data_IF_718303642979
#
_entry.id   IF_718303642979
#
_cell.length_a   1.000
_cell.length_b   1.000
_cell.length_c   1.000
_cell.angle_alpha   90.00
_cell.angle_beta   90.00
_cell.angle_gamma   90.00
#
_symmetry.space_group_name_H-M   'P 1'
#
loop_
_entity.id
_entity.type
_entity.pdbx_description
1 polymer ?
#
# COMPACT_ATOMS: atom_id res chain seq x y z
N UNK A 1 -19.56 -11.99 1.51
CA UNK A 1 -20.49 -12.34 2.22
C UNK A 1 -19.82 -11.69 3.35
N UNK A 2 -20.27 -10.39 4.00
CA UNK A 2 -19.16 -9.42 5.05
C UNK A 2 -20.26 -9.35 5.52
N UNK A 3 -20.31 -9.95 7.08
CA UNK A 3 -21.61 -9.99 8.04
C UNK A 3 -21.28 -8.45 8.95
N UNK A 4 -21.92 -7.51 9.17
CA UNK A 4 -21.17 -6.41 10.22
C UNK A 4 -22.65 -6.57 11.27
N UNK A 5 -22.32 -5.76 12.49
CA UNK A 5 -23.20 -5.56 13.42
C UNK A 5 -23.31 -4.04 13.89
N UNK A 6 -24.16 -2.84 14.07
CA UNK A 6 -24.24 -1.50 13.84
C UNK A 6 -24.09 -1.19 15.15
N UNK A 7 -25.12 0.09 15.69
CA UNK A 7 -25.06 0.76 16.57
C UNK A 7 -26.53 -0.10 17.29
N UNK A 8 -26.37 -1.09 18.33
CA UNK A 8 -27.20 -1.07 19.68
C UNK A 8 -27.27 -2.94 19.33
N UNK A 9 -26.31 -3.79 18.13
CA UNK A 9 -26.45 -4.74 18.11
C UNK A 9 -26.79 -5.42 16.78
N UNK A 10 -27.99 -4.13 15.91
CA UNK A 10 -28.17 -4.38 14.72
C UNK A 10 -28.22 -5.58 13.18
N UNK A 11 -27.55 -6.61 13.32
CA UNK A 11 -27.15 -7.43 11.95
C UNK A 11 -27.10 -6.44 10.87
N UNK A 12 -26.29 -6.40 9.85
CA UNK A 12 -25.99 -6.08 8.95
C UNK A 12 -25.57 -6.90 8.05
N UNK A 13 -25.11 -6.75 6.57
CA UNK A 13 -24.62 -7.74 5.54
C UNK A 13 -24.23 -6.47 4.45
N UNK A 14 -23.18 -6.79 3.99
CA UNK A 14 -22.41 -6.60 2.80
C UNK A 14 -21.94 -7.48 1.77
N UNK A 15 -22.77 -8.00 0.46
CA UNK A 15 -22.58 -8.62 -0.32
C UNK A 15 -22.16 -7.37 -1.70
N UNK A 16 -20.52 -8.47 -1.83
CA UNK A 16 -19.69 -7.98 -3.13
C UNK A 16 -19.68 -9.24 -3.74
N UNK A 17 -19.76 -8.84 -4.90
CA UNK A 17 -19.93 -9.93 -6.14
C UNK A 17 -18.02 -9.35 -7.27
N UNK A 18 -17.30 -10.48 -6.73
CA UNK A 18 -16.02 -9.85 -7.85
C UNK A 18 -15.77 -10.67 -9.06
N UNK A 19 -16.24 -9.56 -9.96
CA UNK A 19 -16.60 -10.43 -11.39
C UNK A 19 -15.14 -10.18 -12.05
N UNK A 20 -14.24 -10.70 -11.96
CA UNK A 20 -12.49 -10.33 -12.52
C UNK A 20 -12.07 -11.78 -13.27
N UNK A 21 -11.31 -10.93 -14.22
CA UNK A 21 -10.22 -12.09 -15.16
C UNK A 21 -9.03 -11.97 -14.23
N UNK A 22 -8.27 -12.73 -13.91
CA UNK A 22 -6.86 -13.01 -13.51
C UNK A 22 -5.95 -12.42 -13.84
N UNK A 23 -5.72 -12.71 -15.02
CA UNK A 23 -5.01 -12.33 -16.01
C UNK A 23 -5.10 -11.09 -16.17
N UNK A 24 -6.19 -10.53 -16.36
CA UNK A 24 -6.08 -8.91 -17.10
C UNK A 24 -5.98 -8.25 -15.81
N UNK A 25 -6.23 -8.70 -14.37
CA UNK A 25 -5.81 -7.93 -13.18
C UNK A 25 -4.04 -8.35 -13.01
N UNK A 26 -3.62 -9.26 -13.14
CA UNK A 26 -2.44 -9.97 -12.38
C UNK A 26 -1.42 -9.18 -13.55
N UNK A 27 -1.76 -8.94 -14.76
CA UNK A 27 -0.70 -8.12 -15.92
C UNK A 27 0.18 -7.09 -15.50
N UNK A 28 -0.77 -6.01 -15.37
CA UNK A 28 -0.20 -4.57 -14.65
C UNK A 28 0.41 -5.08 -13.51
N UNK A 29 -0.31 -5.51 -12.83
CA UNK A 29 0.65 -5.83 -11.23
C UNK A 29 1.98 -6.13 -11.77
N UNK A 30 2.41 -7.32 -12.42
CA UNK A 30 3.39 -8.23 -12.72
C UNK A 30 4.46 -7.08 -13.61
N UNK A 31 4.15 -6.02 -14.37
CA UNK A 31 4.36 -4.84 -14.80
C UNK A 31 5.34 -4.18 -13.80
N UNK A 32 4.39 -3.76 -12.99
CA UNK A 32 4.67 -2.65 -11.83
C UNK A 32 6.27 -3.08 -11.12
N UNK A 33 5.76 -4.46 -10.74
CA UNK A 33 6.79 -4.69 -10.36
C UNK A 33 8.51 -5.08 -10.34
N UNK A 34 8.03 -5.24 -12.16
CA UNK A 34 9.46 -5.38 -12.85
C UNK A 34 9.81 -3.74 -12.80
N UNK A 35 9.40 -2.97 -12.91
CA UNK A 35 9.62 -1.77 -13.26
C UNK A 35 10.21 -1.04 -11.80
N UNK A 36 9.66 -1.18 -10.51
CA UNK A 36 9.91 -0.81 -9.68
C UNK A 36 10.93 -1.41 -8.90
N UNK A 37 11.41 -2.99 -9.55
CA UNK A 37 12.73 -3.75 -9.39
C UNK A 37 13.60 -3.15 -9.53
N UNK A 38 13.68 -3.06 -10.66
CA UNK A 38 14.66 -2.16 -11.97
C UNK A 38 15.17 -0.83 -11.29
N UNK A 39 14.26 0.00 -10.79
CA UNK A 39 14.22 0.84 -9.99
C UNK A 39 15.00 1.29 -8.57
N UNK A 40 14.31 0.22 -7.64
CA UNK A 40 15.27 -0.31 -6.59
C UNK A 40 16.24 -0.83 -6.81
N UNK A 41 17.03 -1.59 -7.65
CA UNK A 41 18.20 -1.90 -7.85
C UNK A 41 19.31 -0.14 -8.31
N UNK A 42 18.60 0.11 -9.50
CA UNK A 42 19.22 1.60 -9.54
C UNK A 42 19.53 2.48 -8.60
N UNK A 43 18.54 2.48 -7.79
CA UNK A 43 18.79 3.26 -6.27
C UNK A 43 19.56 2.79 -5.49
N UNK A 44 20.00 1.74 -5.43
CA UNK A 44 20.65 0.67 -4.99
C UNK A 44 20.50 0.14 -3.36
N UNK A 45 18.82 0.10 -3.43
CA UNK A 45 17.81 -0.54 -2.58
C UNK A 45 18.04 -2.40 -2.99
N UNK A 46 18.65 -3.24 -1.76
CA UNK A 46 19.37 -4.31 -1.47
C UNK A 46 18.18 -4.92 -0.43
N UNK A 47 18.23 -6.32 -0.41
CA UNK A 47 17.32 -7.06 0.56
C UNK A 47 15.69 -7.01 0.81
N UNK A 48 15.30 -7.02 1.62
CA UNK A 48 14.22 -7.34 1.67
C UNK A 48 13.23 -5.51 1.51
N UNK A 49 12.67 -5.72 0.67
CA UNK A 49 11.42 -4.32 0.05
C UNK A 49 10.49 -4.43 0.83
N UNK A 50 10.06 -4.03 1.53
CA UNK A 50 9.11 -3.44 2.69
C UNK A 50 7.94 -2.39 1.99
N UNK A 51 8.40 -2.37 1.01
CA UNK A 51 7.61 -0.75 0.14
C UNK A 51 6.80 -1.37 -0.71
N UNK A 52 7.31 -2.74 -1.24
CA UNK A 52 6.73 -3.40 -2.55
C UNK A 52 5.42 -4.46 -1.57
N UNK A 53 5.40 -4.45 -0.84
CA UNK A 53 4.17 -5.04 0.08
C UNK A 53 2.75 -5.17 -0.56
N UNK A 54 1.95 -3.86 -1.32
CA UNK A 54 1.11 -3.28 -1.78
C UNK A 54 1.00 -4.37 -2.97
N UNK A 55 1.73 -4.70 -3.42
CA UNK A 55 1.56 -5.99 -4.46
C UNK A 55 1.56 -7.24 -4.42
N UNK A 56 1.62 -7.44 -3.15
CA UNK A 56 1.91 -8.97 -2.64
C UNK A 56 0.48 -9.59 -1.45
N UNK A 57 0.12 -10.51 -1.60
CA UNK A 57 -0.88 -11.23 -0.73
C UNK A 57 -0.08 -11.72 0.71
N UNK A 58 1.27 -11.77 0.05
CA UNK A 58 2.19 -12.28 1.85
C UNK A 58 2.97 -11.27 1.74
N UNK A 59 3.78 -10.43 2.17
CA UNK A 59 4.57 -9.30 2.09
C UNK A 59 5.88 -10.20 3.27
N UNK A 60 7.06 -9.69 2.17
CA UNK A 60 8.24 -10.51 3.14
C UNK A 60 8.26 -8.96 4.16
N UNK A 61 8.50 -9.48 5.16
CA UNK A 61 9.05 -8.22 6.27
C UNK A 61 10.36 -8.94 7.31
N UNK A 62 11.17 -8.11 8.21
CA UNK A 62 12.12 -8.17 9.06
C UNK A 62 11.21 -9.34 9.70
N UNK A 63 12.44 -10.11 10.48
CA UNK A 63 12.13 -11.22 11.58
C UNK A 63 11.88 -10.24 13.15
N UNK A 64 10.62 -10.73 13.55
CA UNK A 64 9.89 -9.93 14.27
C UNK A 64 8.98 -8.59 14.35
N UNK A 65 8.90 -8.68 12.93
CA UNK A 65 8.14 -7.60 12.63
C UNK A 65 6.50 -8.30 12.10
N UNK A 66 5.54 -7.65 12.14
CA UNK A 66 4.31 -7.87 12.09
C UNK A 66 4.16 -7.26 10.37
N UNK A 67 3.89 -8.30 9.52
CA UNK A 67 3.32 -7.71 8.17
C UNK A 67 2.44 -7.11 8.02
N UNK A 68 2.09 -5.98 7.47
CA UNK A 68 1.01 -4.76 7.21
C UNK A 68 0.42 -5.63 5.88
N UNK A 69 -1.18 -5.47 6.12
CA UNK A 69 -2.21 -6.14 5.12
C UNK A 69 -3.19 -4.81 4.69
N UNK A 70 -2.74 -3.73 5.76
CA UNK A 70 -3.95 -2.86 5.40
C UNK A 70 -3.29 -2.09 3.92
N UNK A 71 -4.03 -2.12 2.60
CA UNK A 71 -3.43 -1.75 1.04
C UNK A 71 -3.42 -0.02 0.97
N UNK A 72 -4.05 0.59 2.20
CA UNK A 72 -3.59 2.39 1.80
C UNK A 72 -2.44 2.60 2.97
N UNK A 73 -1.98 1.64 3.86
CA UNK A 73 -0.99 1.85 4.91
C UNK A 73 0.55 1.18 3.58
N UNK A 74 0.13 0.52 3.21
CA UNK A 74 1.12 -0.30 2.19
C UNK A 74 1.52 0.83 1.04
N UNK A 75 0.29 1.35 0.42
CA UNK A 75 0.29 2.32 -0.86
C UNK A 75 1.07 3.94 -0.57
N UNK A 76 0.89 4.04 1.08
CA UNK A 76 1.24 5.20 1.52
C UNK A 76 3.25 4.83 1.85
N UNK A 77 3.02 3.46 2.05
CA UNK A 77 4.38 3.16 2.32
C UNK A 77 5.42 2.90 0.56
N UNK A 78 4.97 2.66 0.11
CA UNK A 78 5.27 2.89 -1.56
C UNK A 78 5.30 4.27 -2.14
N UNK A 79 4.32 5.16 -1.76
CA UNK A 79 4.57 6.88 -2.01
C UNK A 79 5.88 7.48 -1.29
N UNK A 80 5.86 6.80 0.12
CA UNK A 80 7.02 7.65 1.07
C UNK A 80 8.08 7.16 0.44
N UNK A 81 8.28 5.87 0.08
CA UNK A 81 9.73 5.16 -0.01
C UNK A 81 9.92 5.98 -1.91
N UNK A 82 9.04 6.22 -2.38
CA UNK A 82 9.53 6.67 -4.06
C UNK A 82 10.06 8.27 -3.66
N UNK A 83 9.27 9.29 -3.05
CA UNK A 83 9.76 10.87 -2.22
C UNK A 83 11.05 10.46 -2.16
N UNK A 84 11.10 9.81 -0.92
CA UNK A 84 12.68 9.40 -0.23
C UNK A 84 14.03 9.60 -1.05
N UNK A 85 13.67 8.58 -2.24
CA UNK A 85 14.30 8.56 -3.33
C UNK A 85 14.70 9.82 -3.99
N UNK A 86 13.85 10.52 -4.19
CA UNK A 86 13.64 11.84 -4.89
C UNK A 86 14.37 12.74 -4.14
N UNK A 87 14.56 12.98 -2.59
CA UNK A 87 15.14 13.60 -1.45
C UNK A 87 13.71 14.53 -1.74
N UNK A 88 12.76 14.20 -1.46
CA UNK A 88 11.19 15.29 -1.20
C UNK A 88 10.69 14.88 0.07
N UNK A 89 10.06 15.74 0.89
CA UNK A 89 9.67 15.19 2.18
C UNK A 89 7.83 13.69 2.03
N UNK A 90 8.40 13.57 3.18
CA UNK A 90 7.05 12.38 3.35
C UNK A 90 5.86 12.94 3.45
N UNK A 91 4.62 12.21 3.46
CA UNK A 91 3.29 12.39 2.90
C UNK A 91 3.21 12.38 4.45
N UNK A 92 2.44 12.97 5.04
CA UNK A 92 1.89 13.12 6.63
C UNK A 92 0.63 13.45 6.47
N UNK A 93 -0.05 12.47 7.11
CA UNK A 93 -1.78 12.66 7.38
C UNK A 93 -2.30 13.51 8.48
N UNK A 94 -1.41 14.60 8.82
CA UNK A 94 -1.37 15.46 9.79
C UNK A 94 -2.71 16.72 9.25
N UNK A 95 -2.52 16.67 8.06
CA UNK A 95 -3.86 17.56 7.50
C UNK A 95 -3.00 19.44 8.13
N UNK A 96 -1.99 19.54 9.14
CA UNK A 96 -1.95 20.79 9.18
C UNK A 96 -1.08 22.01 8.05
N UNK A 97 -0.49 20.68 7.30
CA UNK A 97 0.65 21.07 6.17
C UNK A 97 -0.05 22.17 5.33
N UNK A 98 -1.36 21.94 5.11
CA UNK A 98 -2.03 22.97 3.95
C UNK A 98 -2.87 24.38 4.65
N UNK A 99 -2.92 24.61 5.99
CA UNK A 99 -3.35 25.50 6.56
C UNK A 99 -2.25 26.48 7.26
N UNK A 100 -0.88 26.84 6.93
CA UNK A 100 0.29 27.22 8.12
C UNK A 100 0.82 28.22 6.37
N UNK A 101 -0.37 29.23 5.96
CA UNK A 101 -0.10 30.16 5.29
C UNK A 101 -0.76 31.44 6.23
N UNK A 102 0.88 31.81 6.83
CA UNK A 102 0.14 33.26 7.21
C UNK A 102 0.71 34.40 6.31
N UNK A 103 -0.73 34.45 5.64
CA UNK A 103 -0.79 36.59 5.11
C UNK A 103 0.05 37.24 6.31
#
# INVERSE_FOLDING_TARGET
>A
NIDIFGWMGYPMQIKVDFLCRDSILAAPLALDLILYSDLAQRAGLGGIQEWLSFYYKSPQVAPGLHAEHDLFVQLEKLHNTLRWIMNEDQITHLGREYYDDPA
#
